data_IF_413792836253
#
_entry.id   IF_413792836253
#
_cell.length_a   1.000
_cell.length_b   1.000
_cell.length_c   1.000
_cell.angle_alpha   90.00
_cell.angle_beta   90.00
_cell.angle_gamma   90.00
#
_symmetry.space_group_name_H-M   'P 1'
#
loop_
_entity.id
_entity.type
_entity.pdbx_description
1 polymer ?
#
# COMPACT_ATOMS: atom_id res chain seq x y z
N UNK A 1 11.41 9.92 -5.80
CA UNK A 1 11.90 10.58 -4.17
C UNK A 1 11.15 9.28 -3.27
N UNK A 2 11.80 8.89 -2.35
CA UNK A 2 10.92 8.47 -1.56
C UNK A 2 9.93 8.19 -0.97
N UNK A 3 9.23 7.80 -0.04
CA UNK A 3 8.04 7.95 1.04
C UNK A 3 6.75 7.97 0.26
N UNK A 4 5.51 7.95 1.15
CA UNK A 4 3.90 7.50 0.02
C UNK A 4 3.97 8.69 -0.36
N UNK A 5 2.93 7.88 -1.50
CA UNK A 5 2.32 8.72 -2.91
C UNK A 5 0.86 8.64 -2.84
N UNK A 6 0.56 7.87 -1.73
CA UNK A 6 -1.27 7.91 -1.96
C UNK A 6 -1.55 7.04 -0.92
N UNK A 7 -2.37 8.35 0.03
CA UNK A 7 -2.94 8.30 1.48
C UNK A 7 -3.87 7.49 1.40
N UNK A 8 -4.36 7.41 3.10
CA UNK A 8 -5.59 6.65 3.42
C UNK A 8 -6.69 7.15 2.93
N UNK A 9 -7.51 6.41 2.49
CA UNK A 9 -8.67 6.58 2.06
C UNK A 9 -9.10 6.99 0.64
N UNK A 10 -7.91 7.43 -0.07
CA UNK A 10 -7.85 7.52 -1.60
C UNK A 10 -7.86 6.71 -2.16
N UNK A 11 -8.67 6.59 -3.26
CA UNK A 11 -8.91 5.83 -4.11
C UNK A 11 -8.03 5.44 -5.34
N UNK A 12 -7.00 4.46 -5.72
CA UNK A 12 -6.30 4.03 -6.83
C UNK A 12 -6.79 3.25 -7.48
N UNK A 13 -5.56 3.22 -8.83
CA UNK A 13 -6.31 2.46 -9.47
C UNK A 13 -4.94 1.12 -9.51
N UNK A 14 -4.79 -0.23 -10.09
CA UNK A 14 -4.29 -1.55 -10.47
C UNK A 14 -2.78 -0.84 -10.76
N UNK A 15 -1.94 -1.12 -10.46
CA UNK A 15 -0.10 -0.74 -10.68
C UNK A 15 -0.03 0.87 -9.95
N UNK A 16 -1.02 1.36 -9.71
CA UNK A 16 0.16 2.76 -8.60
C UNK A 16 0.70 2.27 -7.68
N UNK A 17 1.46 3.29 -7.53
CA UNK A 17 2.50 3.34 -6.97
C UNK A 17 1.90 3.87 -4.85
N UNK A 18 2.15 2.78 -3.89
CA UNK A 18 1.53 3.75 -2.76
C UNK A 18 2.41 4.13 -1.97
N UNK A 19 3.79 3.68 -1.71
CA UNK A 19 5.35 4.33 -1.12
C UNK A 19 6.11 3.25 -1.97
N UNK A 20 7.48 4.41 -1.89
CA UNK A 20 8.50 4.43 -2.11
C UNK A 20 9.26 4.27 -1.16
N UNK A 21 9.51 2.74 -0.90
CA UNK A 21 10.50 3.10 0.66
C UNK A 21 12.28 2.06 0.72
N UNK A 22 12.95 2.08 1.52
CA UNK A 22 14.76 1.47 1.72
C UNK A 22 13.74 0.24 2.62
N UNK A 23 13.84 -0.70 2.68
CA UNK A 23 12.99 -2.16 3.47
C UNK A 23 12.44 -1.84 3.36
N UNK A 24 11.21 -2.98 4.26
CA UNK A 24 10.09 -2.99 4.85
C UNK A 24 9.49 -2.15 5.94
N UNK A 25 9.38 -1.28 5.85
CA UNK A 25 9.10 -0.39 6.95
C UNK A 25 7.32 0.11 7.09
N UNK A 26 6.57 -0.01 6.05
CA UNK A 26 5.28 -0.74 5.27
C UNK A 26 5.55 -2.13 4.88
N UNK A 27 4.49 -2.71 5.14
CA UNK A 27 4.45 -4.06 5.00
C UNK A 27 3.48 -4.16 4.02
N UNK A 28 3.57 -4.93 2.69
CA UNK A 28 2.43 -5.37 1.81
C UNK A 28 0.89 -5.95 2.70
N UNK A 29 0.22 -5.21 2.40
CA UNK A 29 -1.46 -5.94 3.03
C UNK A 29 -2.07 -6.74 1.94
N UNK A 30 -3.72 -6.68 2.05
CA UNK A 30 -4.22 -7.07 1.10
C UNK A 30 -4.11 -6.52 0.47
N UNK A 31 -4.04 -7.05 -1.20
CA UNK A 31 -4.36 -6.80 -2.49
C UNK A 31 -3.21 -5.52 -3.37
N UNK A 32 -1.83 -5.57 -2.46
CA UNK A 32 -0.56 -4.80 -2.35
C UNK A 32 0.56 -6.14 -2.87
N UNK A 33 1.49 -5.88 -3.50
CA UNK A 33 2.54 -6.28 -3.81
C UNK A 33 4.00 -5.28 -3.61
N UNK A 34 4.59 -6.10 -3.26
CA UNK A 34 6.55 -5.35 -3.14
C UNK A 34 6.98 -5.80 -4.22
N UNK A 35 7.82 -4.60 -5.09
CA UNK A 35 8.55 -4.99 -5.74
C UNK A 35 9.76 -5.16 -5.81
N UNK A 36 11.29 -5.24 -6.35
CA UNK A 36 12.50 -5.65 -5.96
C UNK A 36 12.73 -4.44 -5.72
N UNK A 37 12.74 -3.09 -5.59
CA UNK A 37 13.39 -1.80 -5.10
C UNK A 37 12.61 -1.67 -3.78
N UNK A 38 12.03 -2.38 -3.21
CA UNK A 38 11.10 -3.07 -2.07
C UNK A 38 9.62 -1.58 -1.98
N UNK A 39 9.28 -1.14 -2.92
CA UNK A 39 8.70 -0.27 -3.27
C UNK A 39 6.81 -1.20 -3.92
N UNK A 40 6.10 -0.55 -2.98
CA UNK A 40 4.83 -1.33 -2.57
C UNK A 40 3.73 -0.63 -4.29
N UNK A 41 2.97 -1.55 -4.32
CA UNK A 41 2.26 -0.75 -5.64
C UNK A 41 0.62 -1.63 -5.51
N UNK A 42 -0.44 -1.29 -5.82
CA UNK A 42 -1.89 -1.61 -5.73
C UNK A 42 -2.00 -2.69 -6.94
N UNK A 43 -2.68 -4.22 -6.47
CA UNK A 43 -2.97 -5.19 -7.41
C UNK A 43 -4.27 -5.33 -8.44
N UNK A 44 -4.94 -4.13 -7.40
CA UNK A 44 -6.65 -4.17 -7.21
C UNK A 44 -6.92 -2.35 -7.61
N UNK A 45 -7.84 -2.32 -8.11
CA UNK A 45 -8.79 -0.81 -7.93
C UNK A 45 -9.83 -0.56 -6.63
N UNK A 46 -9.46 0.45 -5.85
CA UNK A 46 -9.74 0.39 -4.47
C UNK A 46 -9.43 1.66 -3.78
N UNK A 47 -10.06 1.67 -2.89
CA UNK A 47 -9.16 2.58 -1.19
C UNK A 47 -7.99 2.01 -0.67
N UNK A 48 -7.05 2.94 -0.62
CA UNK A 48 -5.77 2.88 0.16
C UNK A 48 -6.49 3.17 1.84
N UNK A 49 -6.06 1.44 2.52
CA UNK A 49 -6.08 1.72 4.08
C UNK A 49 -4.87 1.33 4.61
N UNK A 50 -4.26 2.51 5.25
CA UNK A 50 -2.92 2.00 6.04
C UNK A 50 -3.63 1.65 7.67
N UNK A 51 -2.59 0.13 8.29
CA UNK A 51 -3.02 -0.80 8.99
C UNK A 51 -2.26 -0.86 10.24
N UNK A 52 -2.41 -0.86 11.29
CA UNK A 52 -1.37 -1.75 12.03
C UNK A 52 -1.54 -3.30 11.98
N UNK A 53 -0.39 -3.63 12.27
CA UNK A 53 -0.06 -5.05 12.27
C UNK A 53 1.06 -5.77 13.54
N UNK A 54 -0.18 -6.26 14.43
CA UNK A 54 0.50 -6.39 16.35
C UNK A 54 0.98 -5.18 16.62
N UNK A 55 2.38 -5.69 17.07
CA UNK A 55 2.64 -4.53 18.06
C UNK A 55 3.65 -3.36 17.44
N UNK A 56 4.12 -3.69 17.03
CA UNK A 56 5.38 -2.28 16.23
C UNK A 56 5.27 -2.10 14.58
N UNK A 57 4.43 -3.02 13.42
CA UNK A 57 4.57 -2.84 12.04
C UNK A 57 3.36 -2.32 11.74
N UNK A 58 3.31 -1.87 10.82
CA UNK A 58 2.22 -1.42 9.38
C UNK A 58 2.57 -1.79 8.50
N UNK A 59 1.32 -1.79 7.73
CA UNK A 59 0.93 -2.51 6.57
C UNK A 59 0.10 -1.55 6.00
N UNK A 60 -0.11 -1.60 4.38
CA UNK A 60 -0.96 -1.08 3.43
C UNK A 60 -1.70 -1.86 2.86
N UNK A 61 -3.16 -1.91 2.89
CA UNK A 61 -3.88 -2.86 2.01
C UNK A 61 -4.83 -1.87 0.81
N UNK A 62 -5.28 -2.60 -0.15
CA UNK A 62 -6.38 -2.03 -1.00
C UNK A 62 -7.61 -2.91 -0.83
N UNK A 63 -8.71 -2.20 -0.53
CA UNK A 63 -10.08 -2.69 -0.63
C UNK A 63 -10.30 -2.05 -1.79
N UNK A 64 -11.62 -2.85 -2.42
CA UNK A 64 -12.32 -2.77 -3.45
C UNK A 64 -13.45 -1.79 -2.90
N UNK A 65 -14.30 -0.69 -3.79
CA UNK A 65 -15.44 -0.70 -3.09
C UNK A 65 -16.97 -1.17 -4.35
N UNK A 66 -17.54 -2.15 -3.01
CA UNK A 66 -18.17 -2.33 -3.83
C UNK A 66 -19.35 -1.21 -3.96
N UNK A 67 -20.21 -0.77 -5.01
CA UNK A 67 -20.77 0.13 -5.80
C UNK A 67 -22.07 -0.51 -5.14
#
# INVERSE_FOLDING_TARGET
RLGVKKGDGQYVLSGNILVRQRGTKIHPGINVKKGSDDTLFAVVNGKVKFERVGKDRKQVSVYEIAE
#
